data_IF_096602732948
#
_entry.id   IF_096602732948
#
_cell.length_a   1.000
_cell.length_b   1.000
_cell.length_c   1.000
_cell.angle_alpha   90.00
_cell.angle_beta   90.00
_cell.angle_gamma   90.00
#
_symmetry.space_group_name_H-M   'P 1'
#
loop_
_entity.id
_entity.type
_entity.pdbx_description
1 polymer ?
#
# COMPACT_ATOMS: atom_id res chain seq x y z
N UNK A 1 -3.91 24.54 2.01
CA UNK A 1 -3.28 23.25 2.12
C UNK A 1 -3.41 22.69 0.94
N UNK A 2 -2.28 22.52 -0.15
CA UNK A 2 -2.33 21.23 -1.15
C UNK A 2 -1.82 20.22 -0.89
N UNK A 3 -2.43 19.28 -0.92
CA UNK A 3 -2.48 17.26 -0.72
C UNK A 3 -1.08 17.75 -2.28
N UNK A 4 0.10 17.82 -1.98
CA UNK A 4 0.72 16.91 -2.98
C UNK A 4 0.16 15.80 -3.56
N UNK A 5 -0.89 15.54 -4.38
CA UNK A 5 -0.77 13.70 -4.88
C UNK A 5 1.11 13.77 -5.45
N UNK A 6 1.38 12.62 -5.17
CA UNK A 6 2.36 11.96 -5.64
C UNK A 6 1.88 10.88 -6.49
N UNK A 7 2.74 11.10 -8.03
CA UNK A 7 2.23 10.57 -9.22
C UNK A 7 3.60 9.42 -10.22
N UNK A 8 3.09 8.42 -9.79
CA UNK A 8 4.18 7.49 -10.86
C UNK A 8 3.93 7.85 -12.03
N UNK A 9 4.87 8.05 -12.89
CA UNK A 9 4.66 8.88 -14.36
C UNK A 9 5.35 7.98 -15.16
N UNK A 10 5.39 7.56 -16.10
CA UNK A 10 5.53 6.89 -17.47
C UNK A 10 5.30 8.12 -19.00
N UNK A 11 6.48 7.84 -19.20
CA UNK A 11 6.21 8.76 -20.61
C UNK A 11 6.46 8.19 -21.77
N UNK A 12 5.40 7.87 -22.85
CA UNK A 12 5.34 7.02 -23.68
C UNK A 12 5.66 8.16 -24.86
N UNK A 13 5.66 7.36 -26.13
CA UNK A 13 5.99 8.10 -27.17
C UNK A 13 4.72 9.21 -27.80
N UNK A 14 3.36 8.77 -27.47
CA UNK A 14 2.43 9.22 -27.75
C UNK A 14 1.39 9.71 -26.37
N UNK A 15 2.47 10.06 -25.52
CA UNK A 15 1.44 10.53 -24.23
C UNK A 15 2.04 10.14 -22.89
N UNK A 16 1.69 10.36 -21.53
CA UNK A 16 2.47 10.13 -20.25
C UNK A 16 0.73 9.68 -19.32
N UNK A 17 1.26 8.39 -18.86
CA UNK A 17 0.64 7.81 -17.75
C UNK A 17 0.77 8.53 -16.68
N UNK A 18 0.38 9.03 -15.65
CA UNK A 18 -0.11 9.22 -14.17
C UNK A 18 -0.42 8.17 -13.59
N UNK A 19 0.07 7.83 -12.34
CA UNK A 19 -0.50 6.75 -11.80
C UNK A 19 -0.46 7.45 -9.91
N UNK A 20 -2.07 7.72 -9.64
CA UNK A 20 -1.84 8.06 -8.07
C UNK A 20 -1.56 7.32 -7.25
N UNK A 21 -0.49 8.01 -6.25
CA UNK A 21 -0.11 6.84 -5.06
C UNK A 21 -1.67 6.25 -4.57
N UNK A 22 -2.51 6.97 -4.39
CA UNK A 22 -3.87 6.65 -3.72
C UNK A 22 -4.55 5.36 -4.79
N UNK A 23 -4.27 5.11 -6.08
CA UNK A 23 -4.85 3.86 -7.02
C UNK A 23 -3.83 3.18 -6.36
N UNK A 24 -2.09 2.99 -6.26
CA UNK A 24 -1.28 2.16 -5.89
C UNK A 24 -1.93 1.43 -4.85
N UNK A 25 -2.07 2.49 -3.73
CA UNK A 25 -2.48 1.97 -1.92
C UNK A 25 -3.49 1.12 -2.31
N UNK A 26 -4.73 1.66 -2.96
CA UNK A 26 -5.66 0.86 -3.72
C UNK A 26 -5.41 -1.03 -4.25
N UNK A 27 -4.94 -0.97 -5.12
CA UNK A 27 -4.34 -2.24 -5.61
C UNK A 27 -3.45 -3.26 -4.28
N UNK A 28 -2.61 -2.56 -3.85
CA UNK A 28 -1.89 -2.89 -2.48
C UNK A 28 -2.73 -3.40 -1.32
N UNK A 29 -3.99 -2.66 -1.38
CA UNK A 29 -4.87 -3.04 -0.71
C UNK A 29 -5.91 -4.35 -0.95
N UNK A 30 -6.29 -4.25 -1.84
CA UNK A 30 -6.78 -6.19 -2.18
C UNK A 30 -6.32 -6.54 -2.43
N UNK A 31 -4.88 -6.86 -3.14
CA UNK A 31 -3.84 -7.65 -3.09
C UNK A 31 -3.79 -8.40 -1.88
N UNK A 32 -3.47 -7.52 -0.66
CA UNK A 32 -3.46 -7.80 0.97
C UNK A 32 -5.00 -8.58 1.51
N UNK A 33 -5.49 -8.40 0.82
CA UNK A 33 -7.12 -9.04 1.71
C UNK A 33 -7.47 -10.14 0.79
N UNK A 34 -6.40 -10.47 0.06
CA UNK A 34 -6.90 -11.96 -0.88
C UNK A 34 -5.55 -12.95 -0.59
N UNK A 35 -4.88 -12.48 0.27
CA UNK A 35 -3.67 -13.49 0.89
C UNK A 35 -4.54 -14.45 2.05
N UNK A 36 -4.77 -15.22 2.33
CA UNK A 36 -5.38 -16.51 3.14
C UNK A 36 -4.91 -16.14 4.83
N UNK A 37 -5.63 -16.25 5.42
CA UNK A 37 -5.68 -15.74 7.16
C UNK A 37 -4.97 -14.31 7.46
N UNK A 38 -5.15 -13.70 6.26
CA UNK A 38 -5.76 -11.78 6.31
C UNK A 38 -7.13 -11.98 6.71
N UNK A 39 -7.64 -11.22 7.63
CA UNK A 39 -8.62 -10.53 8.29
C UNK A 39 -8.77 -9.29 7.57
N UNK A 40 -8.05 -8.21 7.55
CA UNK A 40 -8.08 -6.67 6.77
C UNK A 40 -6.69 -6.69 7.30
N UNK A 41 -6.83 -4.96 7.22
CA UNK A 41 -5.50 -3.98 7.46
C UNK A 41 -5.81 -3.07 8.98
N UNK A 42 -5.10 -3.47 9.60
CA UNK A 42 -5.26 -2.50 10.70
C UNK A 42 -4.62 -0.69 10.54
N UNK A 43 -6.18 -0.09 9.91
CA UNK A 43 -5.98 1.21 10.06
C UNK A 43 -5.55 2.58 11.22
N UNK A 44 -5.65 2.05 12.87
CA UNK A 44 -5.58 2.26 13.34
C UNK A 44 -3.98 2.69 13.83
N UNK A 45 -3.21 1.60 14.35
CA UNK A 45 -2.11 1.36 13.87
C UNK A 45 -1.12 1.64 13.19
N UNK A 46 -1.60 2.01 11.92
CA UNK A 46 -0.74 2.59 10.77
C UNK A 46 -0.71 4.28 11.24
N UNK A 47 -1.81 4.90 11.44
CA UNK A 47 -2.19 6.29 12.12
C UNK A 47 -1.20 6.33 13.43
N UNK A 48 -0.77 5.51 14.08
CA UNK A 48 -0.04 5.42 15.05
C UNK A 48 1.31 5.58 14.86
N UNK A 49 1.99 4.88 13.48
CA UNK A 49 2.97 4.74 13.16
C UNK A 49 3.37 6.48 12.40
N UNK A 50 2.33 7.51 12.37
CA UNK A 50 2.67 8.82 11.68
C UNK A 50 3.05 8.47 10.33
N UNK A 51 2.90 7.25 9.32
CA UNK A 51 3.31 6.66 8.27
C UNK A 51 2.39 6.31 7.42
N UNK A 52 1.01 6.49 8.31
CA UNK A 52 -0.08 5.77 6.82
C UNK A 52 -1.24 6.45 6.16
N UNK A 53 -1.40 6.22 4.94
CA UNK A 53 -1.77 6.83 4.30
C UNK A 53 -2.93 6.42 3.79
N UNK A 54 -3.89 6.84 5.13
CA UNK A 54 -5.09 6.38 4.58
C UNK A 54 -6.06 5.15 5.29
N UNK A 55 -5.08 4.16 4.30
CA UNK A 55 -5.94 2.46 4.33
C UNK A 55 -5.27 1.23 4.92
N UNK A 56 -4.37 1.90 6.36
CA UNK A 56 -3.14 0.55 6.47
C UNK A 56 -2.17 0.65 5.97
N UNK A 57 -1.74 1.15 5.25
CA UNK A 57 -0.62 0.87 3.99
C UNK A 57 0.26 1.98 4.13
N UNK A 58 1.76 1.59 3.83
CA UNK A 58 2.33 2.81 3.88
C UNK A 58 3.16 2.54 2.75
N UNK A 59 3.37 3.64 1.53
CA UNK A 59 3.97 3.71 0.51
C UNK A 59 5.05 4.39 0.29
N UNK A 60 5.96 4.08 -0.38
CA UNK A 60 7.30 4.41 -0.61
C UNK A 60 8.14 4.31 -2.09
N UNK A 61 7.93 5.54 -2.77
CA UNK A 61 8.17 5.54 -4.05
C UNK A 61 9.61 6.20 -4.26
N UNK A 62 10.57 5.43 -3.98
CA UNK A 62 12.04 5.61 -4.58
C UNK A 62 12.08 6.34 -6.21
N UNK A 63 13.28 7.35 -6.29
CA UNK A 63 13.60 8.12 -7.57
C UNK A 63 13.63 7.06 -8.51
N UNK A 64 14.08 5.61 -8.43
CA UNK A 64 13.93 4.81 -9.29
C UNK A 64 13.00 3.83 -9.84
N UNK A 65 11.81 4.42 -9.74
CA UNK A 65 10.46 3.80 -9.56
C UNK A 65 10.24 2.59 -9.18
N UNK A 66 10.93 2.21 -7.99
CA UNK A 66 10.99 1.10 -6.88
C UNK A 66 9.66 1.83 -5.95
N UNK A 67 8.72 0.95 -6.09
CA UNK A 67 7.84 1.23 -4.73
C UNK A 67 7.57 -0.61 -3.87
N UNK A 68 8.24 0.49 -2.64
CA UNK A 68 8.12 -0.28 -1.71
C UNK A 68 6.75 -0.16 -0.65
N UNK A 69 6.04 -1.20 -0.33
CA UNK A 69 5.20 -1.05 0.13
C UNK A 69 5.13 -2.09 1.27
N UNK A 70 4.46 -0.88 2.81
CA UNK A 70 4.30 -1.79 4.18
C UNK A 70 2.99 -1.58 4.47
N UNK A 71 2.37 -2.94 4.93
CA UNK A 71 1.50 -2.81 5.74
C UNK A 71 1.50 -3.43 7.03
N UNK A 72 -0.35 -3.07 7.79
CA UNK A 72 -0.15 -3.70 8.95
C UNK A 72 -1.37 -4.44 9.07
N UNK A 73 -1.40 -5.60 9.19
CA UNK A 73 -2.79 -6.52 9.14
C UNK A 73 -2.83 -7.06 10.43
N UNK A 74 -4.28 -7.62 10.01
CA UNK A 74 -4.74 -8.23 11.60
C UNK A 74 -5.18 -9.71 10.83
N UNK A 75 -4.22 -10.97 11.38
CA UNK A 75 -4.17 -12.12 11.11
C UNK A 75 -5.45 -13.11 11.27
N UNK A 76 -5.78 -13.97 11.16
CA UNK A 76 -7.22 -14.59 11.62
C UNK A 76 -6.58 -15.54 12.55
N UNK A 77 -7.36 -15.65 13.89
CA UNK A 77 -7.07 -16.98 14.56
C UNK A 77 -7.05 -18.24 13.85
N UNK A 78 -5.59 -18.73 14.76
CA UNK A 78 -5.49 -20.41 13.61
C UNK A 78 -4.71 -20.10 12.86
N UNK A 79 -4.20 -19.16 12.33
CA UNK A 79 -3.38 -19.09 11.35
C UNK A 79 -2.13 -19.00 11.82
N UNK A 80 -0.97 -19.14 10.92
CA UNK A 80 0.45 -18.83 11.79
C UNK A 80 1.04 -17.72 11.10
N UNK A 81 1.58 -16.71 11.58
CA UNK A 81 1.68 -15.22 11.66
C UNK A 81 3.25 -15.27 10.41
N UNK A 82 4.17 -16.60 10.60
CA UNK A 82 5.04 -16.90 9.41
C UNK A 82 4.76 -17.08 8.37
N UNK A 83 3.38 -18.21 7.97
CA UNK A 83 3.03 -18.77 6.90
C UNK A 83 2.19 -17.57 6.04
N UNK A 84 1.27 -16.62 6.58
CA UNK A 84 0.89 -15.63 6.48
C UNK A 84 1.56 -14.08 5.65
N UNK A 85 2.81 -13.87 6.62
CA UNK A 85 3.62 -12.84 6.26
C UNK A 85 5.00 -13.26 5.39
N UNK A 86 5.01 -14.38 4.39
CA UNK A 86 5.82 -14.95 3.69
C UNK A 86 6.56 -14.60 2.46
#
# INVERSE_FOLDING_TARGET
MSESKEYVSQTLEHGAIHISEEVIAAIAALAIQDVEGVYGLNQELSKLAKRGQGKGIRLVISDDDEISVDCYIVVLYGHSVVDVAK
#
